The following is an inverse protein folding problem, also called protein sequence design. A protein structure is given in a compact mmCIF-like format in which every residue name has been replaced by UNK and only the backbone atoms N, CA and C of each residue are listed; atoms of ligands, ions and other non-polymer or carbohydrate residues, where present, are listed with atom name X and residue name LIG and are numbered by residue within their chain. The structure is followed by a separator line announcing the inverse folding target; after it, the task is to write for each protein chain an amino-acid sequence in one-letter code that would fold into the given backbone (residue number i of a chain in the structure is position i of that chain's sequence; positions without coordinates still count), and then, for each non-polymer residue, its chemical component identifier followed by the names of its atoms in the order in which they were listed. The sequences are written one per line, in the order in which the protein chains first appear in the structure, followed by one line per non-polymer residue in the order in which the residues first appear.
data_IF_636869452102
#
_entry.id   IF_636869452102
#
_cell.length_a   1.000
_cell.length_b   1.000
_cell.length_c   1.000
_cell.angle_alpha   90.00
_cell.angle_beta   90.00
_cell.angle_gamma   90.00
#
_symmetry.space_group_name_H-M   'P 1'
#
loop_
_entity.id
_entity.type
_entity.pdbx_description
1 polymer ?
#
# COMPACT_ATOMS: atom_id res chain seq x y z
N UNK A 1 15.55 22.66 -34.70
CA UNK A 1 15.60 21.89 -35.54
C UNK A 1 15.48 20.19 -34.61
N UNK A 2 14.18 19.36 -34.95
CA UNK A 2 13.06 18.76 -34.02
C UNK A 2 13.73 17.02 -35.06
N UNK A 3 13.19 16.20 -34.30
CA UNK A 3 12.64 14.90 -34.44
C UNK A 3 12.62 14.90 -36.15
N UNK A 4 12.27 15.54 -37.13
CA UNK A 4 11.80 15.62 -38.42
C UNK A 4 13.04 14.99 -39.33
N UNK A 5 13.88 15.04 -39.18
CA UNK A 5 15.21 14.66 -39.64
C UNK A 5 16.17 13.36 -39.44
N UNK A 6 14.95 12.68 -38.01
CA UNK A 6 15.86 11.53 -37.59
C UNK A 6 15.93 10.22 -38.99
N UNK A 7 17.42 9.91 -39.11
CA UNK A 7 17.63 9.21 -41.02
C UNK A 7 17.74 7.85 -40.38
N UNK A 8 16.60 7.09 -40.47
CA UNK A 8 16.94 5.40 -40.33
C UNK A 8 16.21 4.56 -38.82
N UNK A 9 16.18 3.41 -38.94
CA UNK A 9 15.24 3.04 -38.27
C UNK A 9 16.53 2.54 -37.08
N UNK A 10 16.60 3.23 -35.87
CA UNK A 10 17.18 3.09 -34.91
C UNK A 10 17.50 4.52 -33.92
N UNK A 11 17.20 5.39 -35.00
CA UNK A 11 17.89 6.58 -34.41
C UNK A 11 16.74 7.22 -33.33
N UNK A 12 17.05 7.68 -31.98
CA UNK A 12 16.70 8.60 -30.97
C UNK A 12 17.54 9.80 -30.52
N UNK A 13 16.64 10.99 -29.77
CA UNK A 13 17.25 12.00 -29.19
C UNK A 13 16.81 11.47 -27.58
N UNK A 14 17.28 11.29 -26.89
CA UNK A 14 17.47 11.26 -25.39
C UNK A 14 17.65 12.10 -24.51
N UNK A 15 17.00 12.81 -24.03
CA UNK A 15 17.10 13.46 -22.42
C UNK A 15 16.36 13.08 -21.17
N UNK A 16 17.25 13.67 -20.15
CA UNK A 16 16.87 13.66 -18.64
C UNK A 16 16.53 14.86 -17.65
N UNK A 17 15.97 15.01 -16.94
CA UNK A 17 16.08 15.93 -15.66
C UNK A 17 17.52 16.62 -15.54
N UNK A 18 18.71 16.27 -15.30
CA UNK A 18 19.79 16.42 -15.05
C UNK A 18 20.38 17.01 -16.66
N UNK A 19 20.11 16.44 -17.50
CA UNK A 19 20.50 16.56 -19.17
C UNK A 19 19.57 17.32 -20.11
N UNK A 20 19.70 18.60 -20.00
CA UNK A 20 18.34 19.54 -20.44
C UNK A 20 18.94 19.60 -22.21
N UNK A 21 19.71 19.60 -22.88
CA UNK A 21 20.24 18.98 -24.29
C UNK A 21 20.56 17.89 -24.33
N UNK A 22 19.46 17.64 -25.30
CA UNK A 22 19.15 16.13 -26.11
C UNK A 22 20.22 15.40 -26.51
N UNK A 23 20.70 14.15 -26.12
CA UNK A 23 21.35 13.31 -26.94
C UNK A 23 20.86 12.73 -27.91
N UNK A 24 21.82 12.63 -28.69
CA UNK A 24 21.45 11.71 -30.06
C UNK A 24 22.29 9.92 -29.70
N UNK A 25 21.66 9.37 -29.37
CA UNK A 25 21.54 7.65 -29.32
C UNK A 25 21.05 6.86 -30.67
N UNK A 26 21.81 5.88 -31.24
CA UNK A 26 21.63 4.94 -32.16
C UNK A 26 21.82 3.40 -31.66
N UNK A 27 20.58 2.81 -31.48
CA UNK A 27 20.44 1.85 -30.92
C UNK A 27 20.45 1.03 -32.66
N UNK A 28 20.26 -0.51 -32.97
CA UNK A 28 19.92 -1.83 -33.52
C UNK A 28 18.77 -1.41 -33.37
N UNK A 29 17.90 -1.69 -34.85
CA UNK A 29 16.60 -1.76 -35.25
C UNK A 29 16.77 -3.50 -35.09
N UNK A 30 15.85 -3.75 -34.26
CA UNK A 30 15.51 -5.11 -34.01
C UNK A 30 13.97 -5.74 -34.55
N UNK A 31 13.60 -6.41 -35.33
CA UNK A 31 12.73 -6.94 -35.68
C UNK A 31 11.94 -7.59 -34.65
N UNK A 32 10.45 -7.74 -35.05
CA UNK A 32 9.30 -8.73 -33.96
C UNK A 32 9.80 -10.11 -34.23
N UNK A 33 10.35 -10.81 -35.66
CA UNK A 33 10.80 -11.98 -35.72
C UNK A 33 11.92 -11.93 -35.07
N UNK A 34 13.16 -10.99 -35.27
CA UNK A 34 14.41 -11.32 -34.51
C UNK A 34 14.32 -11.37 -32.82
N UNK A 35 13.24 -10.82 -32.20
CA UNK A 35 13.50 -10.88 -30.93
C UNK A 35 12.29 -12.12 -30.80
N UNK A 36 11.84 -12.43 -31.18
CA UNK A 36 11.11 -13.80 -30.83
C UNK A 36 12.07 -14.93 -31.36
N UNK A 37 12.72 -15.44 -32.25
CA UNK A 37 13.79 -15.92 -32.38
C UNK A 37 14.83 -16.24 -30.98
N UNK A 38 15.58 -15.15 -30.63
CA UNK A 38 16.06 -14.48 -29.41
C UNK A 38 15.47 -15.47 -28.56
N UNK A 39 14.38 -15.13 -28.22
CA UNK A 39 13.24 -15.07 -27.10
C UNK A 39 13.17 -17.15 -26.79
N UNK A 40 12.71 -17.65 -28.06
CA UNK A 40 12.46 -18.98 -27.99
C UNK A 40 14.04 -20.13 -27.48
N UNK A 41 15.41 -18.74 -28.63
CA UNK A 41 16.66 -19.49 -28.18
C UNK A 41 17.17 -19.59 -26.71
N UNK A 42 16.54 -18.49 -26.09
CA UNK A 42 16.91 -18.32 -24.03
C UNK A 42 15.75 -19.61 -23.76
N UNK A 43 14.12 -19.56 -24.26
CA UNK A 43 13.53 -20.46 -23.51
C UNK A 43 13.90 -21.79 -23.47
N UNK A 44 14.42 -22.27 -24.44
CA UNK A 44 15.49 -23.76 -24.61
C UNK A 44 16.64 -23.99 -23.92
N UNK A 45 17.44 -23.04 -23.35
CA UNK A 45 18.50 -23.33 -22.41
C UNK A 45 17.87 -23.71 -20.90
N UNK A 46 16.58 -23.04 -20.66
CA UNK A 46 16.00 -23.07 -19.36
C UNK A 46 14.90 -22.93 -19.21
N UNK A 47 14.02 -23.04 -18.38
CA UNK A 47 12.68 -23.20 -17.63
C UNK A 47 12.75 -21.56 -17.24
N UNK A 48 12.14 -21.42 -17.38
CA UNK A 48 12.00 -19.52 -16.74
C UNK A 48 11.79 -19.80 -15.53
N UNK A 49 12.63 -19.04 -14.60
CA UNK A 49 12.13 -18.74 -12.70
C UNK A 49 11.69 -17.39 -12.93
N UNK A 50 10.57 -17.23 -12.56
CA UNK A 50 9.86 -16.12 -12.05
C UNK A 50 10.07 -15.33 -10.65
N UNK A 51 9.72 -14.16 -10.96
CA UNK A 51 9.69 -13.60 -8.96
C UNK A 51 8.55 -13.36 -8.69
N UNK A 52 8.27 -14.68 -7.91
CA UNK A 52 6.85 -14.78 -7.12
C UNK A 52 6.68 -13.29 -6.36
N UNK A 53 7.27 -12.50 -6.04
CA UNK A 53 6.63 -10.97 -5.34
C UNK A 53 6.19 -10.12 -6.56
N UNK A 54 6.88 -10.02 -8.13
CA UNK A 54 6.38 -9.37 -9.04
C UNK A 54 5.58 -10.27 -9.99
N UNK A 55 5.05 -11.61 -10.04
CA UNK A 55 3.88 -12.10 -10.76
C UNK A 55 2.37 -12.03 -9.73
N UNK A 56 2.82 -11.91 -8.24
CA UNK A 56 1.79 -11.54 -7.19
C UNK A 56 1.36 -9.93 -7.52
N UNK A 57 1.57 -9.12 -7.51
CA UNK A 57 1.39 -7.40 -8.04
C UNK A 57 0.41 -7.66 -8.39
N UNK A 58 -0.70 -7.09 -7.72
CA UNK A 58 -2.38 -6.93 -8.82
C UNK A 58 -1.91 -5.61 -9.79
N UNK A 59 -2.21 -6.41 -10.72
CA UNK A 59 -2.07 -5.48 -12.55
C UNK A 59 -3.62 -4.56 -12.25
N UNK A 60 -3.33 -3.47 -11.69
CA UNK A 60 -4.57 -2.48 -11.53
C UNK A 60 -4.56 -2.22 -13.39
N UNK A 61 -5.59 -2.83 -13.56
CA UNK A 61 -5.77 -2.73 -15.54
C UNK A 61 -6.98 -1.17 -15.44
N UNK A 62 -6.68 -0.43 -15.14
CA UNK A 62 -7.27 0.84 -15.70
C UNK A 62 -6.84 1.41 -17.22
N UNK A 63 -7.48 0.23 -18.03
CA UNK A 63 -7.52 0.65 -19.18
C UNK A 63 -7.12 1.38 -20.09
N UNK A 64 -5.82 1.92 -19.62
CA UNK A 64 -4.57 2.66 -20.59
C UNK A 64 -3.35 1.73 -19.60
N UNK A 65 -2.85 1.26 -21.54
CA UNK A 65 -2.13 0.41 -21.33
C UNK A 65 -0.88 -0.17 -19.88
N UNK A 66 -0.41 -1.13 -19.31
CA UNK A 66 0.13 -1.21 -18.37
C UNK A 66 1.37 -0.59 -18.11
N UNK A 67 2.08 0.31 -17.74
CA UNK A 67 3.13 0.89 -17.97
C UNK A 67 3.95 -0.02 -16.23
N UNK A 68 4.49 -0.86 -16.40
CA UNK A 68 5.42 -1.78 -15.17
C UNK A 68 6.03 -0.63 -14.87
N UNK A 69 5.32 0.31 -13.52
CA UNK A 69 6.35 1.25 -12.73
C UNK A 69 7.79 1.21 -12.88
N UNK A 70 8.40 2.59 -13.53
CA UNK A 70 9.97 2.16 -13.21
C UNK A 70 10.79 2.09 -12.35
N UNK A 71 12.29 1.33 -12.46
CA UNK A 71 13.17 0.60 -11.45
C UNK A 71 13.60 1.90 -11.18
N UNK A 72 13.25 2.89 -10.49
CA UNK A 72 13.62 3.90 -10.16
C UNK A 72 13.63 4.19 -8.67
N UNK A 73 14.42 3.29 -7.53
CA UNK A 73 14.33 3.49 -6.23
C UNK A 73 14.30 2.43 -5.38
N UNK A 74 15.73 2.05 -4.94
CA UNK A 74 16.32 0.81 -4.02
C UNK A 74 15.06 1.03 -2.68
N UNK A 75 14.30 0.42 -2.66
CA UNK A 75 14.24 -0.35 -1.02
C UNK A 75 13.07 -1.77 -1.05
N UNK A 76 13.74 -2.47 -0.63
CA UNK A 76 13.14 -4.14 -0.74
C UNK A 76 12.12 -3.94 0.05
N UNK A 77 10.55 -4.54 -0.95
CA UNK A 77 9.47 -4.88 -0.06
C UNK A 77 8.69 -6.28 -0.54
N UNK A 78 8.53 -7.16 0.58
CA UNK A 78 7.85 -7.96 0.70
C UNK A 78 7.87 -8.78 2.34
N UNK A 79 7.49 -7.66 3.13
CA UNK A 79 6.85 -7.56 4.03
C UNK A 79 6.83 -5.88 4.72
N UNK A 80 6.68 -5.31 4.13
CA UNK A 80 6.92 -3.66 4.13
C UNK A 80 5.15 -3.00 3.87
N UNK A 81 4.38 -3.68 3.27
CA UNK A 81 3.28 -3.22 2.57
C UNK A 81 2.03 -3.08 4.36
N UNK A 82 2.24 -3.67 5.07
CA UNK A 82 1.47 -4.16 6.59
C UNK A 82 2.56 -2.72 7.62
N UNK A 83 3.49 -2.90 7.06
CA UNK A 83 4.41 -2.16 8.32
C UNK A 83 4.00 -0.56 7.64
N UNK A 84 4.10 -0.64 5.98
CA UNK A 84 4.15 1.31 5.40
C UNK A 84 2.76 1.35 5.87
N UNK A 85 1.58 0.63 6.10
CA UNK A 85 0.47 0.84 6.42
C UNK A 85 0.17 1.66 8.16
N UNK A 86 0.69 0.57 8.55
CA UNK A 86 0.84 0.77 10.70
C UNK A 86 1.62 2.34 10.49
N UNK A 87 3.05 2.28 9.78
CA UNK A 87 3.60 3.78 10.21
C UNK A 87 2.47 4.95 9.32
N UNK A 88 2.07 4.73 7.88
CA UNK A 88 1.18 5.84 7.84
C UNK A 88 -0.31 6.25 8.56
N UNK A 89 -0.66 5.19 9.06
CA UNK A 89 -1.88 5.89 10.18
C UNK A 89 -1.36 6.58 11.24
N UNK A 90 0.29 6.00 12.14
CA UNK A 90 0.84 6.41 12.58
C UNK A 90 1.04 8.12 12.86
N UNK A 91 2.08 8.53 11.73
CA UNK A 91 2.03 9.61 11.44
C UNK A 91 0.84 10.52 10.62
N UNK A 92 0.15 9.84 10.67
CA UNK A 92 -1.81 10.89 10.46
C UNK A 92 -2.07 11.68 11.86
N UNK A 93 -2.27 10.10 12.68
CA UNK A 93 -2.63 10.55 14.07
C UNK A 93 -1.86 11.35 14.76
N UNK A 94 -0.28 11.43 14.40
CA UNK A 94 0.67 12.31 15.38
C UNK A 94 0.29 13.78 15.43
N UNK A 95 -0.03 13.82 13.65
CA UNK A 95 -0.01 15.28 13.10
C UNK A 95 -1.16 15.61 12.93
N UNK A 96 -2.58 14.79 13.47
CA UNK A 96 -3.79 15.26 13.40
C UNK A 96 -4.38 15.57 12.50
N UNK A 97 -3.60 15.50 11.10
CA UNK A 97 -4.04 16.17 9.57
C UNK A 97 -3.41 14.61 8.63
N UNK A 98 -4.65 14.71 7.42
CA UNK A 98 -3.97 13.52 6.86
C UNK A 98 -4.41 14.72 5.05
N UNK A 99 -2.50 14.30 4.53
CA UNK A 99 -2.47 14.79 3.49
C UNK A 99 -1.66 14.00 2.13
N UNK A 100 -2.03 14.25 1.50
CA UNK A 100 -0.72 13.35 0.59
C UNK A 100 0.77 13.17 0.39
N UNK A 101 1.55 14.78 0.84
CA UNK A 101 1.57 15.89 1.04
C UNK A 101 2.69 15.61 2.43
N UNK A 102 1.83 14.80 3.41
CA UNK A 102 2.41 14.39 4.97
C UNK A 102 2.83 13.56 4.30
N UNK A 103 2.51 12.28 4.07
CA UNK A 103 2.73 10.76 3.86
C UNK A 103 3.75 10.72 2.81
N UNK A 104 4.34 11.84 1.29
CA UNK A 104 5.27 11.53 0.72
C UNK A 104 6.49 11.89 1.29
N UNK A 105 6.49 13.34 2.61
CA UNK A 105 7.53 13.33 2.64
C UNK A 105 8.07 12.43 4.37
N UNK A 106 6.90 11.77 5.16
CA UNK A 106 7.50 11.31 6.36
C UNK A 106 8.07 9.57 5.62
N UNK A 107 7.14 9.15 5.29
CA UNK A 107 7.24 7.70 4.46
C UNK A 107 8.32 7.74 3.04
N UNK A 108 8.51 8.74 2.88
CA UNK A 108 9.69 8.81 1.05
C UNK A 108 9.09 7.81 0.12
N UNK A 109 7.55 8.00 0.13
CA UNK A 109 6.58 7.27 -1.10
C UNK A 109 6.58 8.86 -2.25
N UNK A 110 6.18 7.80 -3.57
CA UNK A 110 5.83 8.65 -4.49
C UNK A 110 3.87 8.94 -4.26
N UNK A 111 3.68 10.11 -4.64
CA UNK A 111 2.19 10.42 -5.08
C UNK A 111 1.32 9.30 -5.00
N UNK A 112 1.45 8.66 -6.28
CA UNK A 112 0.27 7.33 -6.26
C UNK A 112 0.29 6.58 -4.80
N UNK A 113 1.05 5.92 -4.08
CA UNK A 113 0.97 5.56 -2.81
C UNK A 113 0.73 6.48 -1.81
N UNK A 114 0.68 7.24 -2.05
CA UNK A 114 0.47 8.01 -0.95
C UNK A 114 -1.14 8.76 -0.73
N UNK A 115 -1.58 8.50 -2.04
CA UNK A 115 -3.11 8.91 -2.47
C UNK A 115 -3.95 7.48 -1.76
N UNK A 116 -3.45 6.10 -2.36
CA UNK A 116 -4.04 4.82 -2.43
C UNK A 116 -4.14 4.82 -0.50
N UNK A 117 -3.02 5.46 0.34
CA UNK A 117 -3.04 4.97 1.47
C UNK A 117 -4.41 5.98 2.53
N UNK A 118 -4.02 7.08 1.88
CA UNK A 118 -5.47 7.96 2.17
C UNK A 118 -6.79 7.96 2.12
N UNK A 119 -7.08 7.60 0.47
CA UNK A 119 -8.42 6.55 0.75
C UNK A 119 -8.78 5.65 1.03
N UNK A 120 -7.78 4.53 1.47
CA UNK A 120 -8.05 3.21 2.36
C UNK A 120 -8.17 4.24 4.06
N UNK A 121 -7.30 4.93 4.45
CA UNK A 121 -8.00 5.40 5.57
C UNK A 121 -9.19 5.87 5.66
N UNK A 122 -9.82 6.58 4.77
CA UNK A 122 -10.86 7.03 4.48
C UNK A 122 -12.13 5.86 4.82
N UNK A 123 -11.65 4.97 3.71
CA UNK A 123 -12.49 3.57 3.66
C UNK A 123 -12.67 2.66 5.02
N UNK A 124 -12.15 2.96 5.41
CA UNK A 124 -11.84 2.69 7.21
C UNK A 124 -12.42 3.95 8.41
N UNK A 125 -12.82 4.46 8.08
CA UNK A 125 -12.96 5.87 8.66
C UNK A 125 -12.05 6.20 10.06
N UNK A 126 -10.95 6.07 9.80
CA UNK A 126 -9.78 6.62 10.05
C UNK A 126 -9.40 8.25 9.90
N UNK A 127 -9.92 8.21 8.67
CA UNK A 127 -9.95 9.67 8.61
C UNK A 127 -11.23 10.69 7.37
N UNK A 128 -11.47 11.23 7.83
CA UNK A 128 -12.84 12.37 7.39
C UNK A 128 -12.59 12.27 5.90
N UNK A 129 -13.66 12.56 5.47
CA UNK A 129 -14.52 13.01 4.09
C UNK A 129 -13.25 14.16 3.36
N UNK A 130 -13.02 13.86 2.37
CA UNK A 130 -12.64 14.95 1.40
C UNK A 130 -12.88 16.65 1.29
N UNK A 131 -12.68 17.23 1.79
CA UNK A 131 -13.04 18.69 2.05
C UNK A 131 -12.12 19.91 0.92
N UNK A 132 -12.26 19.17 -0.14
CA UNK A 132 -11.55 20.16 -1.10
C UNK A 132 -10.26 19.90 -1.67
N UNK A 133 -9.33 21.12 -1.35
CA UNK A 133 -7.85 21.45 -1.20
C UNK A 133 -7.18 21.30 0.26
N UNK A 134 -8.01 21.14 1.26
CA UNK A 134 -7.73 21.32 3.03
C UNK A 134 -7.13 19.70 2.79
N UNK A 135 -6.45 19.23 3.95
CA UNK A 135 -6.06 17.85 4.55
C UNK A 135 -6.89 17.51 5.41
N UNK A 136 -7.26 16.59 5.32
CA UNK A 136 -8.91 15.70 5.93
C UNK A 136 -8.37 15.68 7.53
N UNK A 137 -9.72 15.56 7.68
CA UNK A 137 -9.41 15.35 9.65
C UNK A 137 -9.51 14.07 10.02
N UNK A 138 -9.00 13.82 10.76
CA UNK A 138 -8.26 12.83 11.76
C UNK A 138 -9.48 12.11 12.43
N UNK A 139 -10.16 10.84 12.64
CA UNK A 139 -11.44 10.50 12.97
C UNK A 139 -10.49 10.21 14.59
N UNK A 140 -9.95 9.23 14.50
CA UNK A 140 -9.29 8.08 15.32
C UNK A 140 -8.24 9.19 16.49
N UNK A 141 -8.29 8.40 17.47
CA UNK A 141 -7.25 9.48 18.38
C UNK A 141 -6.05 8.62 19.00
N UNK A 142 -5.81 7.01 18.54
CA UNK A 142 -5.17 6.24 19.14
C UNK A 142 -4.93 5.21 18.37
N UNK A 143 -3.71 4.72 18.01
CA UNK A 143 -3.54 3.13 17.35
C UNK A 143 -4.32 1.46 17.85
N UNK A 144 -4.75 1.90 19.10
CA UNK A 144 -5.78 1.02 20.12
C UNK A 144 -6.97 1.53 18.64
N UNK A 145 -7.58 1.92 18.79
CA UNK A 145 -8.83 2.37 18.13
C UNK A 145 -8.70 1.66 16.78
N UNK A 146 -7.49 1.50 15.82
CA UNK A 146 -7.54 1.51 15.08
C UNK A 146 -7.23 -0.55 14.59
N UNK A 147 -6.24 -0.62 15.25
CA UNK A 147 -6.00 -1.99 14.96
C UNK A 147 -5.89 -2.83 16.49
N UNK A 148 -6.91 -2.48 17.28
CA UNK A 148 -7.62 -3.42 18.43
C UNK A 148 -6.54 -4.18 19.41
N UNK A 149 -6.54 -3.85 20.41
CA UNK A 149 -6.26 -4.93 21.14
C UNK A 149 -6.81 -5.91 21.72
N UNK A 150 -6.74 -7.35 21.06
CA UNK A 150 -7.80 -8.29 21.38
C UNK A 150 -7.01 -9.09 22.95
N UNK A 151 -7.49 -7.09 24.01
CA UNK A 151 -8.29 -7.88 25.38
C UNK A 151 -9.39 -8.76 25.09
N UNK A 152 -9.48 -9.69 25.83
CA UNK A 152 -10.46 -10.45 26.51
C UNK A 152 -11.19 -10.12 28.10
N UNK A 153 -12.04 -9.01 27.77
CA UNK A 153 -12.38 -8.38 28.88
C UNK A 153 -12.76 -9.74 29.51
N UNK A 154 -12.25 -9.75 30.45
CA UNK A 154 -12.75 -10.96 31.84
C UNK A 154 -13.51 -9.31 32.97
N UNK A 155 -14.41 -9.10 32.53
CA UNK A 155 -15.40 -7.89 33.20
C UNK A 155 -16.19 -8.73 34.40
N UNK A 156 -15.69 -9.26 35.67
CA UNK A 156 -16.39 -8.65 36.82
C UNK A 156 -17.56 -9.00 36.91
N UNK A 157 -18.01 -10.27 36.96
CA UNK A 157 -19.26 -10.86 38.05
C UNK A 157 -19.58 -10.23 39.47
N UNK A 158 -19.81 -8.42 39.27
CA UNK A 158 -20.22 -8.90 40.50
C UNK A 158 -21.57 -9.00 40.65
N UNK A 159 -21.70 -10.47 41.33
CA UNK A 159 -23.63 -11.20 41.73
C UNK A 159 -23.47 -10.33 43.26
N UNK A 160 -24.76 -9.37 43.54
CA UNK A 160 -25.06 -9.31 44.61
C UNK A 160 -25.05 -9.95 45.73
N UNK A 161 -24.53 -9.74 46.86
CA UNK A 161 -24.82 -10.01 48.35
C UNK A 161 -26.48 -9.97 48.53
N UNK A 162 -27.09 -11.41 48.46
CA UNK A 162 -28.33 -11.56 49.06
C UNK A 162 -28.15 -11.66 50.75
N UNK A 163 -28.56 -10.59 51.47
CA UNK A 163 -28.93 -10.93 52.69
C UNK A 163 -29.82 -12.15 53.30
N UNK A 164 -29.12 -12.90 54.06
CA UNK A 164 -29.71 -14.20 54.49
C UNK A 164 -30.94 -13.74 55.74
N UNK A 165 -31.90 -14.37 55.22
CA UNK A 165 -33.01 -14.41 55.95
C UNK A 165 -33.44 -15.80 56.65
N UNK A 166 -33.04 -16.13 57.92
CA UNK A 166 -33.28 -17.13 58.25
C UNK A 166 -34.46 -17.04 59.61
N UNK A 167 -35.46 -17.87 58.71
CA UNK A 167 -36.42 -17.84 59.62
C UNK A 167 -36.82 -19.31 58.83
N UNK A 168 -37.31 -20.28 59.37
CA UNK A 168 -38.33 -21.59 59.35
C UNK A 168 -38.29 -22.11 60.31
N UNK A 169 -39.31 -21.97 61.29
CA UNK A 169 -39.78 -22.70 62.29
C UNK A 169 -41.28 -24.42 62.25
N UNK A 170 -40.45 -25.01 62.95
CA UNK A 170 -40.91 -26.61 63.22
C UNK A 170 -41.57 -27.03 62.15
N UNK A 171 -41.79 -28.58 61.22
CA UNK A 171 -41.70 -29.73 62.76
C UNK A 171 -41.47 -30.70 61.76
N UNK A 172 -41.16 -31.98 63.25
CA UNK A 172 -41.36 -33.32 63.29
C UNK A 172 -41.43 -33.98 61.94
N UNK A 173 -41.00 -35.17 61.23
CA UNK A 173 -41.51 -36.38 60.83
C UNK A 173 -40.37 -37.63 60.31
N UNK A 174 -40.41 -38.56 61.40
CA UNK A 174 -40.05 -40.02 60.91
C UNK A 174 -39.05 -40.27 60.43
N UNK A 175 -37.95 -41.05 60.63
CA UNK A 175 -37.70 -42.35 60.94
C UNK A 175 -36.09 -42.57 61.76
#
# INVERSE_FOLDING_TARGET
MGAEKLLGMGDMLFSTADMPKPKRVQGALIMGEETQRVTDFLRMQRPPQYDDEVVSQPVVLNGKGGVVADYGGGAGHDSGDDNMWEEAVRVVIENKKASTSLLQRRLRIGYGRASRLIDQMEEQGIVGSASGAKPRDVLVSSMDEVFGTDAPDGDDMGLEDAPTNDNHPFDDVIR
#
